data_IF_478021007601
#
_entry.id   IF_478021007601
#
_cell.length_a   1.000
_cell.length_b   1.000
_cell.length_c   1.000
_cell.angle_alpha   90.00
_cell.angle_beta   90.00
_cell.angle_gamma   90.00
#
_symmetry.space_group_name_H-M   'P 1'
#
loop_
_entity.id
_entity.type
_entity.pdbx_description
1 polymer ?
#
# COMPACT_ATOMS: atom_id res chain seq x y z
N UNK A 1 -30.33 18.23 -10.46
CA UNK A 1 -28.87 18.06 -9.25
C UNK A 1 -28.02 17.00 -10.23
N UNK A 2 -27.05 17.67 -10.89
CA UNK A 2 -25.63 16.69 -11.31
C UNK A 2 -25.30 16.18 -9.77
N UNK A 3 -25.02 14.75 -9.96
CA UNK A 3 -24.43 14.08 -8.95
C UNK A 3 -22.97 14.58 -8.64
N UNK A 4 -22.76 15.20 -7.74
CA UNK A 4 -21.53 15.33 -7.10
C UNK A 4 -20.72 14.28 -7.32
N UNK A 5 -19.39 13.82 -8.12
CA UNK A 5 -18.54 12.84 -7.97
C UNK A 5 -18.27 12.66 -6.71
N UNK A 6 -18.71 11.71 -6.17
CA UNK A 6 -17.96 10.96 -5.14
C UNK A 6 -16.80 10.28 -5.27
N UNK A 7 -15.61 11.18 -4.92
CA UNK A 7 -13.94 10.94 -5.14
C UNK A 7 -14.02 9.45 -4.55
N UNK A 8 -13.59 8.21 -4.91
CA UNK A 8 -13.12 7.11 -4.18
C UNK A 8 -12.03 7.66 -3.40
N UNK A 9 -12.05 7.09 -1.90
CA UNK A 9 -10.85 6.86 -1.50
C UNK A 9 -10.14 6.15 -1.26
N UNK A 10 -8.91 5.45 -1.34
CA UNK A 10 -8.16 4.23 -1.46
C UNK A 10 -7.50 4.28 -0.09
N UNK A 11 -6.72 2.86 0.24
CA UNK A 11 -6.25 2.49 1.23
C UNK A 11 -5.34 1.10 0.66
N UNK A 12 -3.76 1.27 0.42
CA UNK A 12 -3.49 -0.06 0.10
C UNK A 12 -2.03 -0.47 1.45
N UNK A 13 -2.10 -2.24 1.26
CA UNK A 13 -1.06 -2.55 2.38
C UNK A 13 -0.26 -3.82 1.35
N UNK A 14 0.82 -3.79 1.36
CA UNK A 14 1.60 -4.78 1.23
C UNK A 14 1.03 -6.40 2.41
N UNK A 15 1.14 -7.50 1.88
CA UNK A 15 0.52 -8.63 2.43
C UNK A 15 2.16 -9.35 2.57
N UNK A 16 2.74 -9.69 3.76
CA UNK A 16 3.32 -10.89 4.23
C UNK A 16 3.56 -11.35 5.36
N UNK A 17 3.04 -13.00 5.22
CA UNK A 17 3.05 -13.70 6.23
C UNK A 17 2.17 -13.00 7.18
N UNK A 18 1.02 -12.82 6.80
CA UNK A 18 -0.27 -12.23 7.27
C UNK A 18 -0.35 -11.56 8.61
N UNK A 19 0.66 -10.50 7.77
CA UNK A 19 0.71 -9.27 8.46
C UNK A 19 0.55 -8.04 7.28
N UNK A 20 -0.11 -7.08 7.62
CA UNK A 20 -0.26 -5.92 6.84
C UNK A 20 0.43 -4.40 7.22
N UNK A 21 0.94 -4.20 5.82
CA UNK A 21 2.35 -3.10 5.98
C UNK A 21 1.59 -2.12 4.99
N UNK A 22 1.29 -1.19 5.84
CA UNK A 22 0.38 0.38 4.69
C UNK A 22 1.52 0.86 3.97
N UNK A 23 0.96 1.16 2.77
CA UNK A 23 1.80 1.20 1.39
C UNK A 23 1.63 2.54 1.40
N UNK A 24 0.91 3.56 2.15
CA UNK A 24 0.02 4.88 1.85
C UNK A 24 0.31 6.02 0.54
N UNK A 25 -0.23 5.06 -0.52
CA UNK A 25 -0.79 5.54 -2.22
C UNK A 25 -1.01 7.58 -1.68
N UNK A 26 -0.80 8.16 -2.61
CA UNK A 26 -0.95 9.49 -2.93
C UNK A 26 -1.88 9.87 -4.26
N UNK A 27 -2.00 8.62 -5.10
CA UNK A 27 -2.84 8.45 -6.24
C UNK A 27 -4.35 8.74 -5.82
N UNK A 28 -5.31 8.91 -7.00
CA UNK A 28 -6.43 9.09 -6.77
C UNK A 28 -7.43 8.40 -7.69
N UNK A 29 -6.60 7.33 -8.56
CA UNK A 29 -7.04 6.66 -9.16
C UNK A 29 -6.93 5.31 -8.99
N UNK A 30 -7.73 4.43 -9.25
CA UNK A 30 -7.12 2.66 -9.07
C UNK A 30 -5.71 2.37 -9.58
N UNK A 31 -5.91 2.87 -10.77
CA UNK A 31 -4.59 2.20 -11.64
C UNK A 31 -3.75 2.71 -11.35
N UNK A 32 -3.29 3.82 -10.42
CA UNK A 32 -2.28 4.58 -10.31
C UNK A 32 -1.64 4.32 -8.95
N UNK A 33 -3.04 4.00 -7.93
CA UNK A 33 -2.63 2.94 -6.72
C UNK A 33 -1.94 1.79 -6.91
N UNK A 34 -2.19 1.15 -7.94
CA UNK A 34 -1.95 -0.31 -7.81
C UNK A 34 -0.91 -0.31 -8.65
N UNK A 35 -0.02 0.71 -9.40
CA UNK A 35 1.31 1.09 -9.73
C UNK A 35 1.80 1.71 -8.77
N UNK A 36 1.66 2.35 -7.93
CA UNK A 36 2.82 3.04 -6.37
C UNK A 36 2.25 1.27 -5.52
N UNK A 37 1.45 1.19 -5.42
CA UNK A 37 1.48 -0.21 -4.34
C UNK A 37 2.24 -1.32 -5.43
N UNK A 38 2.65 -1.35 -6.51
CA UNK A 38 3.19 -2.44 -7.23
C UNK A 38 4.71 -2.11 -6.88
N UNK A 39 5.33 -0.91 -7.12
CA UNK A 39 6.96 -0.09 -6.85
C UNK A 39 7.19 -0.74 -5.29
N UNK A 40 6.50 -1.05 -4.36
CA UNK A 40 6.86 -1.49 -3.34
C UNK A 40 6.76 -3.05 -2.89
N UNK A 41 6.55 -3.64 -4.04
CA UNK A 41 5.86 -5.03 -3.93
C UNK A 41 7.33 -6.17 -5.02
N UNK A 42 7.79 -6.84 -4.69
CA UNK A 42 8.90 -8.08 -5.27
C UNK A 42 8.11 -9.07 -5.64
N UNK A 43 8.60 -9.84 -6.78
CA UNK A 43 7.45 -10.85 -7.49
C UNK A 43 7.23 -11.98 -6.07
N UNK A 44 5.76 -12.70 -6.77
CA UNK A 44 5.08 -13.22 -5.64
C UNK A 44 4.64 -12.54 -4.01
N UNK A 45 5.05 -11.74 -4.16
CA UNK A 45 4.18 -10.93 -3.29
C UNK A 45 2.91 -10.53 -3.32
N UNK A 46 1.88 -10.09 -2.48
CA UNK A 46 1.11 -9.80 -2.72
C UNK A 46 0.30 -8.60 -1.90
N UNK A 47 -0.29 -7.99 -2.42
CA UNK A 47 -1.05 -6.35 -1.94
C UNK A 47 -2.44 -6.16 -2.20
N UNK A 48 -3.18 -5.37 -1.11
CA UNK A 48 -4.44 -5.75 -0.64
C UNK A 48 -4.45 -3.93 -1.34
N UNK A 49 -5.82 -3.73 -1.72
CA UNK A 49 -6.13 -1.89 -2.28
C UNK A 49 -7.64 -2.49 -1.41
N UNK A 50 -8.05 -1.64 -0.77
CA UNK A 50 -9.60 -0.84 -0.40
C UNK A 50 -9.93 0.23 -1.04
N UNK A 51 -10.96 0.09 -1.86
CA UNK A 51 -11.68 1.56 -2.81
C UNK A 51 -12.49 1.72 -1.86
N UNK A 52 -12.70 2.71 -1.38
CA UNK A 52 -14.00 3.36 -0.36
C UNK A 52 -15.03 4.77 -1.32
N UNK A 53 -16.23 3.95 -1.64
CA UNK A 53 -16.55 5.16 -2.63
C UNK A 53 -18.23 4.77 -2.35
N UNK A 54 -18.57 6.51 -1.76
CA UNK A 54 -20.30 6.12 -1.78
C UNK A 54 -20.50 5.37 -0.44
N UNK A 55 -19.80 4.96 0.71
CA UNK A 55 -19.84 4.31 1.88
C UNK A 55 -19.96 2.85 1.35
N UNK A 56 -19.34 2.51 0.09
CA UNK A 56 -19.24 0.95 0.04
C UNK A 56 -17.82 1.14 -0.51
N UNK A 57 -17.54 -0.32 0.34
CA UNK A 57 -15.61 -1.05 0.14
C UNK A 57 -15.56 -2.02 -0.70
N UNK A 58 -14.57 -1.77 -1.79
CA UNK A 58 -14.34 -2.95 -2.32
C UNK A 58 -12.50 -3.27 -2.11
N UNK A 59 -12.52 -4.50 -1.57
CA UNK A 59 -10.98 -5.40 -1.51
C UNK A 59 -11.07 -5.89 -2.45
N UNK A 60 -9.14 -5.48 -2.66
CA UNK A 60 -8.72 -5.92 -3.90
C UNK A 60 -7.51 -6.47 -3.78
N UNK A 61 -7.50 -7.46 -3.91
CA UNK A 61 -5.96 -8.32 -3.54
C UNK A 61 -5.26 -8.15 -4.98
N UNK A 62 -4.18 -8.11 -5.16
CA UNK A 62 -3.19 -8.26 -6.28
C UNK A 62 -2.18 -9.53 -5.86
N UNK A 63 -1.81 -10.20 -6.49
CA UNK A 63 0.07 -10.53 -6.77
C UNK A 63 0.40 -10.83 -8.10
N UNK A 64 2.07 -9.92 -7.75
CA UNK A 64 2.57 -9.93 -8.22
C UNK A 64 2.94 -10.95 -9.13
N UNK A 65 2.96 -10.60 -10.39
CA UNK A 65 4.13 -11.26 -11.51
C UNK A 65 5.29 -11.16 -11.94
N UNK A 66 5.98 -12.11 -11.98
CA UNK A 66 7.44 -11.78 -12.72
C UNK A 66 7.53 -11.86 -14.22
N UNK A 67 7.33 -11.19 -15.09
CA UNK A 67 7.08 -11.76 -17.12
C UNK A 67 8.63 -11.81 -17.16
N UNK A 68 8.93 -11.81 -18.63
CA UNK A 68 10.40 -12.31 -19.23
C UNK A 68 11.27 -10.65 -18.87
N UNK A 69 12.26 -11.12 -18.37
CA UNK A 69 13.10 -9.94 -18.42
C UNK A 69 13.56 -9.21 -19.52
N UNK A 70 13.48 -7.94 -18.83
CA UNK A 70 13.88 -6.68 -20.10
C UNK A 70 14.92 -6.35 -19.97
N UNK A 71 15.76 -6.01 -21.35
CA UNK A 71 16.84 -5.34 -21.16
C UNK A 71 16.73 -3.94 -21.41
N UNK A 72 17.32 -3.41 -20.28
CA UNK A 72 16.83 -1.68 -20.30
C UNK A 72 18.09 -1.06 -20.19
N UNK A 73 18.25 0.05 -20.67
CA UNK A 73 19.29 0.96 -20.66
C UNK A 73 19.09 2.14 -19.04
N UNK A 74 19.68 1.66 -18.59
CA UNK A 74 19.90 2.55 -17.21
C UNK A 74 20.84 4.43 -17.29
N UNK A 75 20.44 4.95 -16.76
CA UNK A 75 21.85 6.04 -16.35
C UNK A 75 22.53 5.96 -15.23
N UNK A 76 23.91 6.01 -15.64
CA UNK A 76 24.79 5.35 -14.89
C UNK A 76 25.58 3.54 -15.39
N UNK A 77 24.98 3.25 -16.15
CA UNK A 77 25.04 2.08 -16.98
C UNK A 77 25.96 2.39 -18.37
N UNK A 78 27.30 1.67 -18.46
CA UNK A 78 27.74 1.55 -19.95
C UNK A 78 27.26 0.60 -20.96
N UNK A 79 26.41 -0.39 -20.34
CA UNK A 79 25.80 -1.59 -20.65
C UNK A 79 24.04 -1.51 -20.33
N UNK A 80 23.75 -2.24 -21.46
CA UNK A 80 22.46 -2.97 -20.99
C UNK A 80 22.02 -3.61 -19.65
N UNK A 81 20.87 -3.15 -18.77
CA UNK A 81 20.38 -4.04 -17.49
C UNK A 81 19.46 -4.61 -17.73
N UNK A 82 19.81 -6.06 -16.84
CA UNK A 82 18.44 -7.26 -16.68
C UNK A 82 18.02 -6.68 -16.06
N UNK A 83 16.63 -6.47 -16.54
CA UNK A 83 15.70 -5.88 -15.48
C UNK A 83 14.09 -7.01 -15.36
N UNK A 84 13.47 -7.51 -13.93
CA UNK A 84 12.03 -8.27 -14.19
C UNK A 84 11.44 -7.62 -14.59
N UNK A 85 10.58 -7.64 -15.25
CA UNK A 85 9.31 -7.04 -15.65
C UNK A 85 8.05 -7.87 -14.33
N UNK A 86 7.81 -6.85 -13.30
CA UNK A 86 7.22 -6.91 -12.07
C UNK A 86 5.33 -6.57 -13.06
N UNK A 87 4.52 -7.20 -12.49
CA UNK A 87 3.13 -6.98 -13.23
C UNK A 87 1.88 -7.75 -11.71
N UNK A 88 1.54 -6.85 -11.10
CA UNK A 88 0.09 -6.97 -10.54
C UNK A 88 -0.98 -7.66 -11.03
N UNK A 89 -1.18 -8.46 -11.16
CA UNK A 89 -2.30 -9.61 -11.24
C UNK A 89 -3.63 -9.69 -10.16
N UNK A 90 -4.81 -8.76 -11.02
CA UNK A 90 -5.83 -9.18 -9.49
C UNK A 90 -6.16 -10.76 -9.52
N UNK A 91 -6.41 -10.79 -8.33
CA UNK A 91 -6.37 -12.48 -7.65
C UNK A 91 -7.88 -12.60 -7.08
N UNK A 92 -8.15 -11.61 -6.51
CA UNK A 92 -9.82 -11.52 -5.77
C UNK A 92 -10.09 -10.00 -5.51
N UNK A 93 -11.57 -10.24 -5.92
CA UNK A 93 -12.59 -8.91 -5.54
C UNK A 93 -13.28 -9.15 -4.63
N UNK A 94 -13.69 -8.08 -3.87
CA UNK A 94 -14.24 -8.62 -2.57
C UNK A 94 -15.37 -7.27 -2.38
N UNK A 95 -16.74 -7.35 -2.01
CA UNK A 95 -17.41 -6.68 -1.90
C UNK A 95 -17.36 -6.38 0.04
N UNK A 96 -16.98 -5.55 0.37
CA UNK A 96 -16.63 -5.65 2.12
C UNK A 96 -17.64 -4.91 2.75
N UNK A 97 -18.38 -4.96 4.07
CA UNK A 97 -19.38 -4.00 4.63
C UNK A 97 -18.04 -3.11 5.82
N UNK A 98 -16.61 -3.63 6.20
CA UNK A 98 -16.18 -3.03 6.84
C UNK A 98 -14.79 -3.81 6.42
N UNK A 99 -13.60 -3.33 6.58
CA UNK A 99 -11.93 -4.23 6.42
C UNK A 99 -11.21 -3.63 7.41
N UNK A 100 -10.73 -4.41 8.78
CA UNK A 100 -9.79 -4.12 9.25
C UNK A 100 -8.58 -5.03 9.30
N UNK A 101 -7.45 -4.22 8.48
CA UNK A 101 -6.26 -5.06 8.62
C UNK A 101 -5.72 -5.14 9.79
N UNK A 102 -5.34 -6.24 10.31
CA UNK A 102 -4.05 -6.62 11.39
C UNK A 102 -3.15 -6.04 10.91
N UNK A 103 -2.50 -4.97 11.27
CA UNK A 103 -0.97 -4.19 10.58
C UNK A 103 -0.33 -4.66 11.68
N UNK A 104 0.87 -4.48 11.42
CA UNK A 104 2.00 -4.47 12.39
C UNK A 104 2.46 -3.41 13.48
N UNK A 105 2.51 -3.86 14.47
CA UNK A 105 2.65 -2.40 15.63
C UNK A 105 3.88 -1.54 14.65
N UNK A 106 3.36 -0.61 15.04
CA UNK A 106 4.30 0.71 14.64
C UNK A 106 4.33 1.79 15.61
N UNK A 107 5.69 2.16 16.14
CA UNK A 107 5.81 3.47 17.07
C UNK A 107 5.86 4.40 16.48
N UNK A 108 4.79 5.21 16.80
CA UNK A 108 4.73 6.42 16.34
C UNK A 108 5.21 7.57 17.27
N UNK A 109 5.93 8.63 17.12
CA UNK A 109 6.58 9.40 17.50
C UNK A 109 5.31 10.27 18.64
N UNK A 110 5.73 10.46 19.62
CA UNK A 110 3.89 10.50 21.11
C UNK A 110 3.40 9.52 21.12
N UNK A 111 3.04 8.03 20.75
CA UNK A 111 2.64 7.37 21.09
C UNK A 111 2.86 7.05 22.60
N UNK A 112 4.01 7.36 23.28
CA UNK A 112 4.53 7.06 24.26
C UNK A 112 5.03 8.64 25.33
N UNK A 113 3.61 9.32 25.62
CA UNK A 113 4.11 10.21 26.40
C UNK A 113 3.70 9.54 28.25
N UNK A 114 4.76 8.67 28.17
CA UNK A 114 4.24 8.23 30.14
C UNK A 114 5.82 8.66 30.13
N UNK A 115 5.45 9.90 31.10
CA UNK A 115 6.69 10.10 32.59
C UNK A 115 6.40 11.95 31.79
N UNK A 116 5.15 12.45 32.13
CA UNK A 116 5.63 13.56 33.16
C UNK A 116 6.54 13.55 34.45
N UNK A 117 7.94 14.19 34.68
CA UNK A 117 8.56 14.31 35.33
C UNK A 117 7.93 15.26 36.62
N UNK A 118 7.32 14.05 37.55
CA UNK A 118 6.83 14.98 38.64
C UNK A 118 8.02 15.87 38.93
N UNK A 119 6.88 16.86 39.57
CA UNK A 119 7.39 17.99 40.49
C UNK A 119 9.31 17.62 40.94
N UNK A 120 9.47 18.97 40.31
CA UNK A 120 10.74 19.54 41.41
C UNK A 120 10.79 19.52 42.56
N UNK A 121 11.60 18.93 42.83
CA UNK A 121 12.34 18.61 44.41
C UNK A 121 13.08 20.02 44.84
N UNK A 122 12.96 20.90 45.89
CA UNK A 122 13.35 21.80 46.36
C UNK A 122 14.48 21.39 47.19
N UNK A 123 15.42 21.94 46.70
CA UNK A 123 16.80 21.98 47.54
C UNK A 123 16.79 23.68 48.45
#
# INVERSE_FOLDING_TARGET
>A
MRPVPMTAAYRAWKLHNGVHYPLRPEASTLTNVVAEAQQSCAHKDQFAVLECAGGKQVLRIYQIKQGKDMWVRKPGFSHSVKVPQLRADLIAELAVENYEPVEAWQWTPGADAVGAPAREIVL
#
